data_IF_511775977908
#
_entry.id   IF_511775977908
#
_cell.length_a   1.000
_cell.length_b   1.000
_cell.length_c   1.000
_cell.angle_alpha   90.00
_cell.angle_beta   90.00
_cell.angle_gamma   90.00
#
_symmetry.space_group_name_H-M   'P 1'
#
loop_
_entity.id
_entity.type
_entity.pdbx_description
1 polymer ?
#
# COMPACT_ATOMS: atom_id res chain seq x y z
N UNK A 1 -3.67 18.44 -21.50
CA UNK A 1 -4.79 17.46 -21.16
C UNK A 1 -5.51 17.88 -19.98
N UNK A 2 -6.21 19.08 -19.59
CA UNK A 2 -6.87 19.40 -18.29
C UNK A 2 -7.77 17.84 -17.15
N UNK A 3 -6.89 17.33 -16.14
CA UNK A 3 -7.32 16.63 -15.53
C UNK A 3 -8.74 16.71 -15.10
N UNK A 4 -9.90 15.75 -15.49
CA UNK A 4 -11.20 15.10 -15.11
C UNK A 4 -11.39 16.07 -13.53
N UNK A 5 -11.68 16.65 -12.80
CA UNK A 5 -12.31 17.24 -11.74
C UNK A 5 -13.01 16.07 -11.21
N UNK A 6 -12.02 14.84 -9.83
CA UNK A 6 -12.69 14.34 -9.59
C UNK A 6 -14.02 14.53 -8.58
N UNK A 7 -15.32 14.00 -8.33
CA UNK A 7 -16.17 13.84 -7.74
C UNK A 7 -15.42 13.94 -6.28
N UNK A 8 -16.16 14.88 -5.68
CA UNK A 8 -16.28 14.45 -3.79
C UNK A 8 -15.93 13.62 -3.38
N UNK A 9 -16.68 12.19 -3.90
CA UNK A 9 -16.72 11.40 -3.29
C UNK A 9 -15.93 10.17 -3.57
N UNK A 10 -15.76 10.47 -4.85
CA UNK A 10 -13.92 9.63 -5.52
C UNK A 10 -13.25 9.43 -4.86
N UNK A 11 -12.70 11.31 -4.74
CA UNK A 11 -11.27 12.06 -3.53
C UNK A 11 -11.94 11.04 -2.39
N UNK A 12 -12.90 11.52 -1.52
CA UNK A 12 -12.94 10.70 -0.42
C UNK A 12 -12.05 9.44 -0.28
N UNK A 13 -13.01 8.59 -1.10
CA UNK A 13 -12.70 7.02 -1.14
C UNK A 13 -11.30 6.66 -1.47
N UNK A 14 -10.21 7.74 -2.38
CA UNK A 14 -9.10 7.26 -2.88
C UNK A 14 -8.23 7.87 -1.49
N UNK A 15 -8.58 8.51 -0.52
CA UNK A 15 -7.89 9.36 0.52
C UNK A 15 -8.32 8.74 1.87
N UNK A 16 -9.17 7.93 1.96
CA UNK A 16 -9.95 6.83 3.27
C UNK A 16 -9.03 5.62 2.75
N UNK A 17 -8.58 5.30 1.82
CA UNK A 17 -8.15 3.78 0.69
C UNK A 17 -6.72 3.83 1.20
N UNK A 18 -5.69 5.46 0.61
CA UNK A 18 -4.53 5.59 1.71
C UNK A 18 -4.43 5.74 2.93
N UNK A 19 -5.15 6.10 3.67
CA UNK A 19 -5.15 5.63 5.20
C UNK A 19 -5.44 4.30 5.44
N UNK A 20 -5.95 3.58 4.94
CA UNK A 20 -5.68 1.74 5.02
C UNK A 20 -4.80 1.33 5.03
N UNK A 21 -4.19 2.32 4.20
CA UNK A 21 -2.85 1.25 3.81
C UNK A 21 -1.76 1.64 4.43
N UNK A 22 -1.93 2.64 4.69
CA UNK A 22 -0.68 3.27 6.08
C UNK A 22 -0.88 2.71 6.99
N UNK A 23 -2.49 2.62 7.67
CA UNK A 23 -2.68 1.81 8.86
C UNK A 23 -2.07 0.61 9.20
N UNK A 24 -2.08 -0.26 7.89
CA UNK A 24 -1.63 -1.19 7.56
C UNK A 24 -0.26 -1.61 7.32
N UNK A 25 0.43 -0.69 7.08
CA UNK A 25 2.06 -1.26 7.18
C UNK A 25 2.68 -0.67 8.43
N UNK A 26 1.85 0.29 9.55
CA UNK A 26 2.60 0.52 10.36
C UNK A 26 2.22 -0.52 11.35
N UNK A 27 1.43 -1.99 11.63
CA UNK A 27 0.77 -3.02 12.24
C UNK A 27 3.13 -3.67 12.44
N UNK A 28 3.60 -3.48 11.72
CA UNK A 28 5.63 -3.78 11.50
C UNK A 28 6.14 -2.97 10.97
N UNK A 29 7.11 -3.32 10.48
CA UNK A 29 8.19 -2.76 9.51
C UNK A 29 7.65 -1.42 8.17
N UNK A 30 7.54 -0.26 8.88
CA UNK A 30 6.63 0.51 8.03
C UNK A 30 7.12 0.42 6.25
N UNK A 31 8.94 0.75 6.56
CA UNK A 31 9.64 0.14 4.60
C UNK A 31 9.48 -1.42 4.36
N UNK A 32 9.51 -2.45 5.14
CA UNK A 32 9.41 -3.52 4.72
C UNK A 32 7.79 -3.72 4.23
N UNK A 33 6.63 -3.49 4.43
CA UNK A 33 5.57 -3.18 4.54
C UNK A 33 5.43 -2.85 2.97
N UNK A 34 5.49 -1.57 3.25
CA UNK A 34 5.77 -0.53 1.74
C UNK A 34 6.50 -1.36 0.62
N UNK A 35 7.69 -1.97 0.85
CA UNK A 35 8.45 -2.62 -0.30
C UNK A 35 7.59 -3.56 -0.72
N UNK A 36 7.20 -4.62 0.24
CA UNK A 36 6.76 -5.48 -0.24
C UNK A 36 4.94 -5.32 -1.31
N UNK A 37 4.21 -3.75 -0.72
CA UNK A 37 3.67 -3.82 -1.55
C UNK A 37 3.96 -3.15 -3.21
N UNK A 38 5.24 -2.22 -2.95
CA UNK A 38 5.36 -1.62 -4.15
C UNK A 38 6.33 -3.18 -5.45
N UNK A 39 6.39 -4.14 -4.90
CA UNK A 39 6.71 -5.47 -5.82
C UNK A 39 5.22 -6.44 -6.08
N UNK A 40 4.49 -6.02 -5.25
CA UNK A 40 2.94 -6.49 -6.17
C UNK A 40 2.66 -5.20 -7.29
N UNK A 41 2.97 -4.00 -7.34
CA UNK A 41 2.69 -3.50 -8.17
C UNK A 41 3.86 -3.44 -9.47
N UNK A 42 4.67 -4.41 -9.20
CA UNK A 42 5.71 -4.45 -10.13
C UNK A 42 6.62 -3.01 -10.26
N UNK A 43 6.94 -2.41 -9.10
CA UNK A 43 7.64 -1.21 -8.95
C UNK A 43 9.27 -2.15 -8.69
N UNK A 44 9.95 -1.16 -9.41
CA UNK A 44 11.61 -1.91 -8.95
C UNK A 44 11.79 -0.79 -8.10
N UNK A 45 12.70 -2.08 -7.05
CA UNK A 45 13.13 -1.38 -6.16
C UNK A 45 12.92 -2.23 -4.82
N UNK A 46 14.71 -2.23 -4.23
CA UNK A 46 14.26 -2.54 -2.53
C UNK A 46 14.11 -1.33 -1.75
N UNK A 47 13.02 -0.77 -1.02
CA UNK A 47 12.98 0.42 -0.43
C UNK A 47 13.12 -0.05 1.28
N UNK A 48 13.34 -1.22 1.61
CA UNK A 48 13.95 -1.76 3.22
C UNK A 48 15.25 -1.45 2.96
N UNK A 49 15.95 -1.37 3.84
CA UNK A 49 17.32 -1.43 4.31
C UNK A 49 17.70 -2.77 4.83
N UNK A 50 18.77 -3.15 4.75
CA UNK A 50 19.31 -4.59 4.47
C UNK A 50 18.90 -5.64 6.11
N UNK A 51 18.92 -4.54 6.63
CA UNK A 51 19.17 -5.12 8.48
C UNK A 51 17.91 -5.02 8.63
N UNK A 52 16.83 -4.52 8.04
CA UNK A 52 15.68 -4.70 8.44
C UNK A 52 14.75 -5.95 8.44
N UNK A 53 14.13 -6.57 9.26
CA UNK A 53 13.29 -7.77 9.85
C UNK A 53 12.31 -7.76 8.44
N UNK A 54 12.02 -8.95 8.09
CA UNK A 54 11.28 -9.24 7.67
C UNK A 54 9.94 -8.93 7.89
N UNK A 55 8.40 -8.05 6.76
CA UNK A 55 7.24 -8.68 7.50
C UNK A 55 6.80 -10.19 7.42
N UNK A 56 6.28 -10.53 8.69
CA UNK A 56 5.08 -11.23 8.61
C UNK A 56 4.31 -12.48 7.51
N UNK A 57 4.23 -13.68 7.27
CA UNK A 57 3.09 -14.05 6.46
C UNK A 57 1.73 -13.43 6.46
N UNK A 58 0.90 -13.46 7.86
CA UNK A 58 -0.11 -12.83 8.05
C UNK A 58 0.01 -11.00 7.62
N UNK A 59 0.87 -10.70 7.71
CA UNK A 59 0.69 -9.06 7.01
C UNK A 59 0.81 -8.78 5.66
N UNK A 60 1.54 -9.83 4.93
CA UNK A 60 1.85 -10.03 3.59
C UNK A 60 0.02 -10.24 3.13
N UNK A 61 -0.32 -11.46 3.64
CA UNK A 61 -1.68 -11.53 3.20
C UNK A 61 -2.72 -10.59 3.35
N UNK A 62 -2.74 -9.70 4.41
CA UNK A 62 -3.67 -8.79 4.59
C UNK A 62 -3.45 -7.71 3.79
N UNK A 63 -1.87 -6.81 3.39
CA UNK A 63 -1.52 -6.38 2.40
C UNK A 63 -1.95 -6.56 0.87
N UNK A 64 -2.04 -7.71 0.29
CA UNK A 64 -2.80 -8.72 -0.59
C UNK A 64 -3.96 -8.19 -0.72
N UNK A 65 -5.21 -8.74 0.38
CA UNK A 65 -6.25 -8.41 0.60
C UNK A 65 -6.86 -6.82 0.35
N UNK A 66 -6.37 -5.81 1.17
CA UNK A 66 -6.44 -4.82 1.15
C UNK A 66 -6.23 -4.03 0.09
N UNK A 67 -5.12 -4.61 -1.20
CA UNK A 67 -4.69 -3.58 -1.87
C UNK A 67 -5.82 -4.62 -3.06
N UNK A 68 -6.62 -5.80 -3.26
CA UNK A 68 -7.52 -6.07 -3.96
C UNK A 68 -8.90 -5.06 -4.00
N UNK A 69 -9.03 -5.28 -2.27
CA UNK A 69 -10.06 -4.22 -2.27
C UNK A 69 -10.26 -2.94 -2.30
N UNK A 70 -9.24 -2.53 -2.61
CA UNK A 70 -9.21 -0.82 -3.20
C UNK A 70 -8.76 -0.79 -4.53
N UNK A 71 -8.70 -1.96 -5.05
CA UNK A 71 -8.75 -1.62 -6.64
C UNK A 71 -7.41 -1.69 -6.67
N UNK A 72 -6.12 -1.27 -6.53
CA UNK A 72 -4.75 -1.36 -6.82
C UNK A 72 -4.01 -1.98 -7.39
N UNK A 73 -4.46 -3.75 -7.00
CA UNK A 73 -3.63 -4.32 -7.86
C UNK A 73 -5.03 -5.32 -8.32
#
# INVERSE_FOLDING_TARGET
>A
MYAKQNSELELFESLNNILKLRNLFIKENVLAAYSYAMELLKCPGNYHADYALPISGELKEEIVDLMKNINEI
#
